data_IF_238026306633
#
_entry.id   IF_238026306633
#
_cell.length_a   1.000
_cell.length_b   1.000
_cell.length_c   1.000
_cell.angle_alpha   90.00
_cell.angle_beta   90.00
_cell.angle_gamma   90.00
#
_symmetry.space_group_name_H-M   'P 1'
#
loop_
_entity.id
_entity.type
_entity.pdbx_description
1 polymer ?
#
# COMPACT_ATOMS: atom_id res chain seq x y z
N UNK A 1 -3.79 -2.99 -16.22
CA UNK A 1 -4.57 -1.73 -17.33
C UNK A 1 -4.77 -0.67 -16.21
N UNK A 2 -3.96 0.42 -16.27
CA UNK A 2 -4.59 1.94 -15.88
C UNK A 2 -5.37 2.42 -16.48
N UNK A 3 -6.85 3.37 -16.14
CA UNK A 3 -7.49 3.80 -16.77
C UNK A 3 -7.38 5.42 -16.19
N UNK A 4 -6.86 6.61 -16.87
CA UNK A 4 -6.50 8.20 -16.63
C UNK A 4 -6.85 8.86 -17.98
N UNK A 5 -7.46 10.24 -17.46
CA UNK A 5 -7.73 11.32 -18.00
C UNK A 5 -6.37 11.85 -18.23
N UNK A 6 -5.37 11.64 -18.17
CA UNK A 6 -3.76 11.35 -18.80
C UNK A 6 -2.93 10.60 -19.68
N UNK A 7 -2.45 10.75 -20.46
CA UNK A 7 -1.51 9.69 -21.29
C UNK A 7 -0.04 10.09 -20.79
N UNK A 8 0.10 11.26 -20.87
CA UNK A 8 1.60 11.90 -20.36
C UNK A 8 1.93 12.29 -18.89
N UNK A 9 0.98 12.28 -18.03
CA UNK A 9 1.10 12.56 -17.26
C UNK A 9 2.19 11.96 -16.12
N UNK A 10 3.37 12.72 -15.50
CA UNK A 10 4.10 12.20 -15.68
C UNK A 10 4.43 10.87 -13.83
N UNK A 11 3.36 11.22 -12.99
CA UNK A 11 2.97 10.29 -12.29
C UNK A 11 2.32 8.98 -12.70
N UNK A 12 1.54 9.16 -13.40
CA UNK A 12 0.77 8.22 -14.39
C UNK A 12 1.77 7.46 -14.93
N UNK A 13 2.89 7.63 -15.71
CA UNK A 13 3.38 6.89 -16.13
C UNK A 13 4.67 6.60 -15.60
N UNK A 14 4.94 7.00 -14.18
CA UNK A 14 5.85 6.43 -13.32
C UNK A 14 4.78 5.14 -12.73
N UNK A 15 3.83 4.70 -12.25
CA UNK A 15 2.65 3.87 -11.96
C UNK A 15 2.39 2.54 -12.50
N UNK A 16 2.20 3.55 -14.23
CA UNK A 16 2.38 2.32 -15.08
C UNK A 16 3.47 1.37 -15.48
N UNK A 17 4.53 2.12 -15.46
CA UNK A 17 6.19 1.75 -15.72
C UNK A 17 6.52 0.74 -14.27
N UNK A 18 6.23 1.33 -12.70
CA UNK A 18 6.46 0.06 -11.86
C UNK A 18 5.40 -1.02 -11.73
N UNK A 19 4.22 -0.75 -12.25
CA UNK A 19 3.10 -1.96 -12.39
C UNK A 19 3.58 -2.70 -13.89
N UNK A 20 4.55 -2.62 -14.60
CA UNK A 20 4.99 -2.90 -16.09
C UNK A 20 3.10 -3.17 -16.53
N UNK A 21 2.63 -1.93 -16.53
CA UNK A 21 0.70 -1.65 -17.40
C UNK A 21 0.77 -0.97 -18.18
N UNK A 22 -0.08 -1.11 -19.24
CA UNK A 22 -0.83 -0.20 -20.08
C UNK A 22 -1.62 0.93 -19.32
N UNK A 23 -1.49 2.01 -20.15
CA UNK A 23 -1.99 3.54 -19.82
C UNK A 23 -3.49 3.04 -21.01
N UNK A 24 -4.73 3.35 -20.51
CA UNK A 24 -6.04 3.72 -21.31
C UNK A 24 -6.53 5.08 -21.14
N UNK A 25 -6.18 6.28 -21.71
CA UNK A 25 -6.40 7.34 -21.91
C UNK A 25 -8.34 7.48 -22.18
N UNK A 26 -8.84 8.42 -21.12
CA UNK A 26 -10.61 8.41 -21.28
C UNK A 26 -10.43 10.00 -20.64
N UNK A 27 -11.64 10.78 -21.20
CA UNK A 27 -11.70 12.01 -21.29
C UNK A 27 -13.00 11.94 -19.86
N UNK A 28 -13.54 10.63 -19.54
CA UNK A 28 -14.45 10.62 -18.49
C UNK A 28 -14.46 9.14 -18.27
N UNK A 29 -13.72 8.94 -16.61
CA UNK A 29 -13.24 7.74 -16.37
C UNK A 29 -14.43 7.22 -15.80
N UNK A 30 -15.71 8.00 -15.35
CA UNK A 30 -16.73 7.99 -14.72
C UNK A 30 -17.76 7.38 -15.69
N UNK A 31 -17.60 7.16 -16.76
CA UNK A 31 -18.38 6.76 -17.91
C UNK A 31 -17.19 5.29 -18.11
N UNK A 32 -16.70 5.35 -18.18
CA UNK A 32 -14.96 4.34 -18.48
C UNK A 32 -15.46 3.10 -17.53
N UNK A 33 -15.40 3.91 -15.97
CA UNK A 33 -15.58 2.56 -15.09
C UNK A 33 -16.95 2.28 -14.77
N UNK A 34 -17.75 1.40 -15.41
CA UNK A 34 -18.76 0.65 -15.29
C UNK A 34 -18.85 -0.93 -13.87
N UNK A 35 -17.74 -0.99 -14.11
CA UNK A 35 -17.44 -2.16 -12.58
C UNK A 35 -17.10 -1.68 -11.14
N UNK A 36 -17.44 -1.99 -9.86
CA UNK A 36 -16.67 -2.25 -8.90
C UNK A 36 -15.14 -1.91 -8.83
N UNK A 37 -14.38 -1.07 -8.83
CA UNK A 37 -13.20 -0.70 -8.60
C UNK A 37 -12.63 -1.13 -7.21
N UNK A 38 -11.41 -1.67 -6.59
CA UNK A 38 -11.01 -1.77 -5.80
C UNK A 38 -10.21 -0.48 -4.94
N UNK A 39 -9.91 0.12 -5.48
CA UNK A 39 -8.83 1.91 -5.51
C UNK A 39 -9.10 2.66 -6.36
N UNK A 40 -9.18 3.89 -6.03
CA UNK A 40 -8.54 4.69 -6.56
C UNK A 40 -7.18 5.55 -6.14
N UNK A 41 -6.47 5.64 -7.36
CA UNK A 41 -4.91 6.60 -7.14
C UNK A 41 -5.53 7.94 -7.80
N UNK A 42 -5.25 8.67 -7.13
CA UNK A 42 -5.32 9.99 -7.53
C UNK A 42 -3.80 10.64 -6.90
N UNK A 43 -3.46 11.29 -8.60
CA UNK A 43 -1.97 11.51 -8.61
C UNK A 43 -1.69 13.36 -8.64
N UNK A 44 -0.37 12.95 -8.35
CA UNK A 44 -0.09 14.60 -8.43
C UNK A 44 1.16 14.97 -7.04
N UNK A 45 1.14 16.70 -7.61
CA UNK A 45 1.93 17.00 -6.35
C UNK A 45 1.11 17.28 -4.92
N UNK A 46 2.02 16.82 -4.02
CA UNK A 46 1.68 16.64 -2.76
C UNK A 46 0.57 18.00 -2.11
N UNK A 47 1.23 19.35 -2.44
CA UNK A 47 0.25 20.22 -1.86
C UNK A 47 -0.95 20.79 -2.41
N UNK A 48 -1.26 19.68 -3.59
CA UNK A 48 -2.71 19.57 -4.54
C UNK A 48 -3.57 18.46 -4.33
N UNK A 49 -3.01 17.59 -3.81
CA UNK A 49 -3.60 16.48 -3.03
C UNK A 49 -3.77 16.52 -1.54
N UNK A 50 -3.24 17.06 -0.93
CA UNK A 50 -3.71 17.72 0.61
C UNK A 50 -5.17 18.06 0.84
N UNK A 51 -5.87 19.13 0.32
CA UNK A 51 -6.90 19.66 -0.44
C UNK A 51 -7.91 18.95 -0.50
N UNK A 52 -7.48 17.96 -1.96
CA UNK A 52 -8.69 16.56 -1.84
C UNK A 52 -8.80 15.53 -0.90
N UNK A 53 -7.54 15.60 -0.05
CA UNK A 53 -7.55 14.60 0.95
C UNK A 53 -8.58 14.86 1.90
N UNK A 54 -8.73 16.32 2.33
CA UNK A 54 -9.25 16.81 3.27
C UNK A 54 -10.78 16.82 2.91
N UNK A 55 -11.16 17.58 1.82
CA UNK A 55 -12.59 17.55 1.01
C UNK A 55 -13.20 15.85 0.82
N UNK A 56 -12.32 14.83 0.65
CA UNK A 56 -13.11 13.67 0.66
C UNK A 56 -13.08 13.35 2.25
N UNK A 57 -12.24 13.09 2.66
CA UNK A 57 -12.51 13.12 4.44
C UNK A 57 -13.77 13.74 4.89
N UNK A 58 -13.72 14.83 4.91
CA UNK A 58 -14.56 15.74 5.14
C UNK A 58 -16.62 15.10 4.89
N UNK A 59 -16.25 14.59 3.57
CA UNK A 59 -17.76 14.45 2.59
C UNK A 59 -18.21 12.84 3.36
N UNK A 60 -17.09 12.37 3.15
CA UNK A 60 -17.51 10.41 2.88
C UNK A 60 -16.45 9.74 3.93
N UNK A 61 -16.42 10.29 5.02
CA UNK A 61 -15.25 9.25 5.78
C UNK A 61 -15.98 8.70 6.63
N UNK A 62 -17.19 8.08 6.17
CA UNK A 62 -18.00 7.06 6.75
C UNK A 62 -18.14 5.60 5.85
N UNK A 63 -17.95 5.67 4.41
CA UNK A 63 -17.76 4.86 3.51
C UNK A 63 -16.68 4.58 3.14
N UNK A 64 -15.34 5.66 3.05
CA UNK A 64 -14.12 5.36 2.39
C UNK A 64 -12.73 5.90 3.43
N UNK A 65 -11.79 5.52 3.28
CA UNK A 65 -10.31 5.92 3.79
C UNK A 65 -9.90 6.86 2.92
N UNK A 66 -8.56 7.44 3.21
CA UNK A 66 -8.22 8.13 1.87
C UNK A 66 -6.79 8.56 2.34
N UNK A 67 -5.00 7.73 2.20
CA UNK A 67 -4.30 7.84 2.70
C UNK A 67 -2.97 8.17 1.83
N UNK A 68 -1.86 8.76 2.24
CA UNK A 68 -0.63 8.51 1.11
C UNK A 68 0.18 7.34 1.03
N UNK A 69 0.13 6.65 -0.04
CA UNK A 69 1.09 5.47 -0.06
C UNK A 69 2.83 5.74 -0.52
N UNK A 70 2.82 7.45 -1.38
CA UNK A 70 3.74 8.30 -1.52
C UNK A 70 3.45 9.64 -1.31
N UNK A 71 4.07 10.27 -1.28
CA UNK A 71 3.86 11.95 -1.33
C UNK A 71 3.32 12.36 -2.27
N UNK A 72 2.98 11.86 -3.67
CA UNK A 72 2.47 12.26 -4.56
C UNK A 72 1.33 10.80 -5.17
N UNK A 73 1.04 10.33 -4.44
CA UNK A 73 0.09 9.10 -4.30
C UNK A 73 -0.74 9.09 -3.20
N UNK A 74 -2.10 9.40 -3.20
CA UNK A 74 -3.07 9.48 -2.24
C UNK A 74 -4.31 8.37 -2.86
N UNK A 75 -4.71 7.20 -2.51
CA UNK A 75 -4.77 6.32 -2.38
C UNK A 75 -6.44 6.57 -1.90
N UNK A 76 -7.14 6.23 -2.56
CA UNK A 76 -8.97 6.06 -2.04
C UNK A 76 -9.35 4.85 -2.27
N UNK A 77 -10.19 4.18 -0.95
CA UNK A 77 -10.44 3.11 -0.50
C UNK A 77 -11.91 3.03 0.14
N UNK A 78 -12.34 1.79 -0.16
CA UNK A 78 -13.81 1.73 0.93
C UNK A 78 -13.08 1.11 2.18
N UNK A 79 -14.13 1.74 3.08
CA UNK A 79 -14.06 2.04 4.55
C UNK A 79 -13.41 0.98 5.29
N UNK A 80 -12.14 1.07 5.60
CA UNK A 80 -11.66 -0.38 6.77
C UNK A 80 -11.45 -1.25 5.62
N UNK A 81 -10.62 -0.69 4.46
CA UNK A 81 -9.83 -1.52 3.71
C UNK A 81 -8.43 -1.29 3.97
N UNK A 82 -7.47 -2.03 4.70
CA UNK A 82 -6.20 -1.67 4.94
C UNK A 82 -5.47 -3.10 5.13
N UNK A 83 -4.15 -2.66 5.27
CA UNK A 83 -3.24 -4.17 5.07
C UNK A 83 -3.77 -5.15 6.43
N UNK A 84 -3.32 -4.68 7.52
CA UNK A 84 -3.81 -5.45 8.63
C UNK A 84 -5.06 -5.93 8.79
N UNK A 85 -6.32 -5.62 8.42
CA UNK A 85 -7.51 -5.68 8.15
C UNK A 85 -7.58 -6.79 6.85
N UNK A 86 -7.12 -7.17 6.34
CA UNK A 86 -7.34 -7.88 5.08
C UNK A 86 -6.25 -8.62 5.57
N UNK A 87 -5.16 -8.67 6.11
CA UNK A 87 -4.16 -10.10 6.65
C UNK A 87 -5.19 -10.48 8.05
N UNK A 88 -5.52 -9.82 8.35
CA UNK A 88 -6.81 -10.68 9.78
C UNK A 88 -7.71 -11.78 9.40
N UNK A 89 -8.22 -11.03 8.21
CA UNK A 89 -9.23 -11.98 7.72
C UNK A 89 -8.71 -13.22 7.18
N UNK A 90 -7.60 -13.24 6.13
CA UNK A 90 -6.88 -14.45 5.73
C UNK A 90 -6.13 -15.04 6.26
N UNK A 91 -5.63 -14.82 7.40
CA UNK A 91 -5.17 -15.47 8.89
C UNK A 91 -6.64 -16.47 9.53
N UNK A 92 -7.74 -15.46 9.51
CA UNK A 92 -8.84 -16.33 10.17
C UNK A 92 -9.53 -17.44 8.99
N UNK A 93 -9.30 -17.25 7.61
CA UNK A 93 -9.84 -17.91 6.78
C UNK A 93 -8.86 -19.48 6.68
N UNK A 94 -7.80 -18.91 6.90
CA UNK A 94 -6.50 -20.44 6.88
C UNK A 94 -6.25 -20.45 8.56
N UNK A 95 -6.84 -19.99 9.22
CA UNK A 95 -6.68 -20.55 10.56
C UNK A 95 -5.56 -20.81 10.97
N UNK A 96 -4.81 -19.79 11.13
CA UNK A 96 -3.75 -19.01 11.18
C UNK A 96 -3.80 -18.09 12.16
N UNK A 97 -2.64 -18.34 12.98
CA UNK A 97 -2.42 -16.82 14.10
C UNK A 97 -2.03 -15.89 13.66
N UNK A 98 -1.91 -14.76 14.85
CA UNK A 98 -1.46 -13.22 13.88
C UNK A 98 0.00 -14.14 14.61
N UNK A 99 0.47 -14.81 15.79
CA UNK A 99 1.81 -14.89 16.52
C UNK A 99 2.76 -16.39 15.39
N UNK A 100 1.84 -16.49 14.60
CA UNK A 100 2.43 -17.71 13.28
C UNK A 100 3.11 -16.39 11.99
N UNK A 101 2.71 -15.30 12.23
CA UNK A 101 2.75 -14.44 11.29
C UNK A 101 3.75 -13.41 11.08
N UNK A 102 4.84 -13.64 9.87
CA UNK A 102 6.14 -13.10 9.40
C UNK A 102 5.64 -11.62 8.34
N UNK A 103 5.55 -10.42 9.08
CA UNK A 103 5.48 -9.51 8.37
C UNK A 103 6.53 -8.82 7.65
N UNK A 104 6.68 -8.38 6.30
CA UNK A 104 7.55 -7.78 6.15
C UNK A 104 7.43 -6.22 5.08
N UNK A 105 8.12 -4.98 5.48
CA UNK A 105 7.14 -3.81 5.19
C UNK A 105 8.37 -2.97 5.50
N UNK A 106 8.75 -1.74 4.62
CA UNK A 106 9.29 -0.91 4.50
C UNK A 106 8.81 1.16 4.32
N UNK A 107 7.18 0.87 4.48
CA UNK A 107 6.78 2.13 4.45
C UNK A 107 5.46 2.30 5.76
N UNK A 108 5.26 3.72 5.54
CA UNK A 108 4.53 4.00 6.66
C UNK A 108 3.19 3.39 6.78
N UNK A 109 2.26 3.01 5.30
CA UNK A 109 1.47 1.86 5.08
C UNK A 109 1.02 0.70 5.60
N UNK A 110 2.52 0.19 6.18
CA UNK A 110 3.04 -1.45 6.32
C UNK A 110 2.68 -1.17 8.07
N UNK A 111 3.15 -0.02 8.76
CA UNK A 111 3.07 0.15 10.10
C UNK A 111 1.74 -0.56 10.72
N UNK A 112 0.51 -0.62 10.04
CA UNK A 112 -0.32 -1.65 10.67
C UNK A 112 -0.26 -3.01 10.52
N UNK A 113 0.33 -3.55 9.37
CA UNK A 113 0.37 -4.81 9.39
C UNK A 113 1.48 -5.74 10.19
N UNK A 114 2.65 -4.87 10.56
CA UNK A 114 3.30 -5.41 11.35
C UNK A 114 3.32 -5.25 12.44
N UNK A 115 2.25 -3.93 13.48
CA UNK A 115 2.19 -4.43 14.69
C UNK A 115 0.87 -5.69 14.81
N UNK A 116 0.44 -6.68 14.16
CA UNK A 116 -0.20 -7.81 14.19
C UNK A 116 0.57 -8.77 13.97
N UNK A 117 1.76 -8.40 13.64
CA UNK A 117 2.58 -9.68 12.94
C UNK A 117 3.27 -10.33 14.40
N UNK A 118 3.27 -11.67 14.46
CA UNK A 118 4.39 -12.16 15.51
C UNK A 118 6.03 -12.35 15.30
N UNK A 119 6.14 -11.72 13.80
CA UNK A 119 7.36 -10.78 13.64
C UNK A 119 7.53 -10.14 12.33
N UNK A 120 7.94 -8.95 13.20
CA UNK A 120 7.97 -7.80 12.25
C UNK A 120 9.37 -7.39 11.68
N UNK A 121 9.42 -7.77 10.12
CA UNK A 121 10.72 -7.59 9.70
C UNK A 121 10.44 -6.10 8.66
N UNK A 122 11.52 -5.32 9.01
CA UNK A 122 11.47 -4.16 8.42
C UNK A 122 12.71 -3.95 7.45
N UNK A 123 12.87 -3.44 6.05
CA UNK A 123 13.99 -3.19 5.67
C UNK A 123 14.99 -2.33 5.97
N UNK A 124 16.00 -2.40 5.79
CA UNK A 124 16.78 -1.44 6.42
C UNK A 124 16.94 0.03 5.17
N UNK A 125 16.32 0.12 3.78
CA UNK A 125 16.12 1.51 3.45
C UNK A 125 14.48 1.75 4.01
N UNK A 126 13.88 1.53 5.20
CA UNK A 126 12.68 1.70 5.32
C UNK A 126 12.83 3.10 6.44
N UNK A 127 11.78 4.17 6.10
CA UNK A 127 11.60 5.01 6.99
C UNK A 127 12.11 4.96 8.07
N UNK A 128 12.64 5.33 9.11
CA UNK A 128 13.09 5.68 10.42
C UNK A 128 12.32 5.38 11.65
N UNK A 129 10.85 5.76 11.41
CA UNK A 129 9.39 5.83 11.78
C UNK A 129 8.81 4.12 11.75
N UNK A 130 9.14 3.36 10.50
CA UNK A 130 8.53 2.40 10.51
C UNK A 130 9.85 1.00 11.05
N UNK A 131 11.41 1.78 11.38
CA UNK A 131 12.23 0.81 11.95
C UNK A 131 12.00 0.61 13.16
N UNK A 132 10.75 1.63 14.11
CA UNK A 132 10.42 1.72 15.72
C UNK A 132 10.19 0.51 16.06
N UNK A 133 9.18 -0.14 15.10
CA UNK A 133 8.12 -1.25 14.95
C UNK A 133 8.87 -2.79 14.60
N UNK A 134 9.75 -2.73 14.08
CA UNK A 134 11.05 -4.18 13.62
C UNK A 134 11.38 -4.95 14.85
N UNK A 135 10.58 -5.97 14.99
CA UNK A 135 11.50 -7.11 15.80
C UNK A 135 12.87 -7.61 14.57
N UNK A 136 12.74 -7.54 13.45
CA UNK A 136 14.43 -7.78 12.90
C UNK A 136 14.58 -6.82 11.77
N UNK A 137 16.08 -6.13 11.55
CA UNK A 137 15.91 -5.17 10.52
C UNK A 137 16.33 -5.98 9.56
N UNK A 138 15.87 -6.19 7.96
CA UNK A 138 16.38 -7.11 7.35
C UNK A 138 17.73 -5.92 6.45
N UNK A 139 18.26 -6.58 5.48
CA UNK A 139 19.28 -5.68 4.43
C UNK A 139 17.62 -5.36 3.58
N UNK A 140 18.39 -4.51 2.93
CA UNK A 140 17.55 -3.50 1.89
C UNK A 140 16.78 -4.62 1.14
N UNK A 141 15.72 -3.77 0.15
CA UNK A 141 14.81 -4.44 -0.74
C UNK A 141 16.15 -4.72 -2.01
N UNK A 142 17.01 -3.93 -2.30
CA UNK A 142 17.84 -4.14 -2.96
C UNK A 142 18.83 -5.41 -2.96
N UNK A 143 19.35 -5.52 -1.80
CA UNK A 143 19.66 -6.62 -1.07
C UNK A 143 19.01 -8.21 -0.61
N UNK A 144 18.36 -8.22 -1.28
CA UNK A 144 17.62 -9.36 -0.87
C UNK A 144 16.61 -9.42 0.04
N UNK A 145 16.42 -8.66 1.15
CA UNK A 145 15.88 -8.38 2.37
C UNK A 145 15.21 -9.61 2.56
N UNK A 146 13.82 -9.53 1.93
CA UNK A 146 12.89 -10.43 1.57
C UNK A 146 13.54 -11.93 2.50
N UNK A 147 14.09 -12.42 1.07
CA UNK A 147 14.86 -13.95 0.98
C UNK A 147 15.54 -13.67 2.28
N UNK A 148 16.38 -12.74 3.19
CA UNK A 148 16.86 -13.10 4.36
C UNK A 148 16.38 -13.35 5.09
N UNK A 149 15.04 -12.79 5.32
CA UNK A 149 13.61 -13.04 6.60
C UNK A 149 13.45 -14.49 6.06
N UNK A 150 13.18 -14.94 4.49
CA UNK A 150 12.76 -16.26 4.75
C UNK A 150 13.59 -17.30 5.10
N UNK A 151 15.18 -16.96 4.75
CA UNK A 151 16.10 -18.25 5.42
C UNK A 151 16.31 -17.99 6.90
N UNK A 152 15.84 -16.31 7.33
CA UNK A 152 16.29 -17.03 8.49
C UNK A 152 15.35 -16.76 9.62
N UNK A 153 13.87 -17.00 9.19
CA UNK A 153 12.71 -17.52 10.22
C UNK A 153 12.01 -18.61 9.63
N UNK A 154 12.14 -19.00 8.32
CA UNK A 154 11.66 -20.69 7.77
C UNK A 154 12.37 -21.38 7.69
N UNK A 155 13.41 -21.58 6.70
CA UNK A 155 14.41 -22.36 6.60
C UNK A 155 15.59 -22.62 7.42
N UNK A 156 15.90 -21.90 8.57
CA UNK A 156 17.08 -22.04 9.49
C UNK A 156 16.14 -22.22 10.81
N UNK A 157 14.73 -22.36 10.97
CA UNK A 157 14.48 -22.18 12.16
C UNK A 157 14.22 -23.67 12.50
#
# INVERSE_FOLDING_TARGET
KIAAESDDDEYVLKEAFCNNTTIIKTDDLKKYVDYPVNKFLVVGRHDKLVPVQEALLEHYSDVLDAFYSEDYFLEVVPKGVAKDKSLQQLLGKLSIKEDELIACGDGMNDIPMLKIAGVAAVMDNAYEEVKKYADYIAPSNDESGVADIIKRFILNA
#
